data_IF_042407503049
#
_entry.id   IF_042407503049
#
_cell.length_a   1.000
_cell.length_b   1.000
_cell.length_c   1.000
_cell.angle_alpha   90.00
_cell.angle_beta   90.00
_cell.angle_gamma   90.00
#
_symmetry.space_group_name_H-M   'P 1'
#
loop_
_entity.id
_entity.type
_entity.pdbx_description
1 polymer ?
#
# COMPACT_ATOMS: atom_id res chain seq x y z
N UNK A 1 -29.49 20.73 26.98
CA UNK A 1 -30.28 20.82 25.90
C UNK A 1 -28.59 20.94 24.80
N UNK A 2 -27.75 21.59 24.94
CA UNK A 2 -26.34 21.58 24.33
C UNK A 2 -25.16 20.55 24.33
N UNK A 3 -25.33 19.70 25.76
CA UNK A 3 -24.11 18.61 25.82
C UNK A 3 -25.11 17.51 24.97
N UNK A 4 -26.39 17.14 25.18
CA UNK A 4 -26.61 16.20 23.97
C UNK A 4 -26.72 15.94 22.99
N UNK A 5 -26.50 17.32 21.86
CA UNK A 5 -26.35 17.45 20.44
C UNK A 5 -24.91 17.43 20.40
N UNK A 6 -24.01 17.97 21.24
CA UNK A 6 -23.03 17.75 20.81
C UNK A 6 -22.24 16.16 21.02
N UNK A 7 -22.88 15.42 22.15
CA UNK A 7 -22.49 13.69 22.40
C UNK A 7 -23.08 12.85 20.89
N UNK A 8 -24.30 13.53 20.56
CA UNK A 8 -24.79 12.75 19.10
C UNK A 8 -24.11 12.91 18.07
N UNK A 9 -23.39 14.12 17.86
CA UNK A 9 -22.56 14.98 16.86
C UNK A 9 -21.17 13.98 16.71
N UNK A 10 -20.83 13.87 18.00
CA UNK A 10 -19.27 13.32 18.03
C UNK A 10 -19.51 12.15 17.67
N UNK A 11 -20.46 11.43 18.16
CA UNK A 11 -20.87 10.21 17.57
C UNK A 11 -21.20 9.36 16.50
N UNK A 12 -21.45 9.88 15.85
CA UNK A 12 -22.42 10.12 14.59
C UNK A 12 -21.06 10.21 13.60
N UNK A 13 -20.37 11.95 13.72
CA UNK A 13 -18.95 11.57 13.48
C UNK A 13 -17.84 10.31 13.17
N UNK A 14 -17.95 9.70 14.74
CA UNK A 14 -16.67 8.85 14.93
C UNK A 14 -17.48 7.36 14.05
N UNK A 15 -18.94 7.58 14.04
CA UNK A 15 -19.47 5.91 13.20
C UNK A 15 -18.86 6.30 11.89
N UNK A 16 -19.33 7.69 11.32
CA UNK A 16 -18.64 8.05 9.85
C UNK A 16 -16.93 7.35 9.36
N UNK A 17 -16.33 7.73 10.41
CA UNK A 17 -14.81 7.86 10.07
C UNK A 17 -14.61 5.93 10.01
N UNK A 18 -15.33 5.61 11.56
CA UNK A 18 -14.87 3.80 11.34
C UNK A 18 -15.76 3.44 9.83
N UNK A 19 -16.48 3.83 9.21
CA UNK A 19 -17.23 3.29 8.08
C UNK A 19 -16.01 3.39 7.09
N UNK A 20 -15.54 4.88 6.97
CA UNK A 20 -14.65 5.18 5.86
C UNK A 20 -13.52 3.94 5.92
N UNK A 21 -13.31 3.87 7.10
CA UNK A 21 -11.52 2.91 7.38
C UNK A 21 -12.20 1.64 6.93
N UNK A 22 -13.21 0.90 7.43
CA UNK A 22 -13.77 -0.34 7.10
C UNK A 22 -13.94 -0.25 5.34
N UNK A 23 -14.26 0.49 5.02
CA UNK A 23 -14.51 0.19 3.78
C UNK A 23 -13.44 0.56 2.57
N UNK A 24 -12.61 1.42 2.85
CA UNK A 24 -11.28 1.59 2.45
C UNK A 24 -11.03 -0.07 2.56
N UNK A 25 -10.66 -0.54 3.63
CA UNK A 25 -10.15 -1.60 3.65
C UNK A 25 -10.49 -3.23 2.38
N UNK A 26 -12.09 -3.29 2.42
CA UNK A 26 -12.91 -3.99 1.59
C UNK A 26 -12.76 -3.55 -0.06
N UNK A 27 -12.72 -2.20 -0.03
CA UNK A 27 -12.68 -2.09 -1.47
C UNK A 27 -11.23 -2.29 -1.82
N UNK A 28 -10.37 -1.98 -1.26
CA UNK A 28 -8.96 -2.32 -1.56
C UNK A 28 -7.78 -3.40 -1.18
N UNK A 29 -8.86 -4.95 -0.89
CA UNK A 29 -8.98 -6.28 -0.58
C UNK A 29 -8.35 -6.81 -1.17
N UNK A 30 -8.05 -6.37 -2.55
CA UNK A 30 -7.01 -7.31 -4.10
C UNK A 30 -6.19 -5.87 -4.53
N UNK A 31 -6.15 -4.63 -4.08
CA UNK A 31 -5.89 -3.83 -4.73
C UNK A 31 -6.61 -3.21 -5.66
N UNK A 32 -5.89 -2.08 -6.50
CA UNK A 32 -6.44 -1.70 -7.86
C UNK A 32 -6.64 -2.54 -8.86
N UNK A 33 -7.63 -2.96 -9.61
CA UNK A 33 -7.67 -4.24 -11.04
C UNK A 33 -6.64 -4.06 -11.97
N UNK A 34 -6.27 -4.57 -12.11
CA UNK A 34 -5.05 -3.67 -13.29
C UNK A 34 -5.47 -4.63 -14.77
N UNK A 35 -5.57 -4.16 -16.26
CA UNK A 35 -5.83 -4.59 -16.86
C UNK A 35 -4.74 -5.90 -17.71
N UNK A 36 -3.58 -6.02 -16.83
CA UNK A 36 -2.97 -7.25 -16.95
C UNK A 36 -3.52 -8.39 -16.44
N UNK A 37 -4.07 -8.45 -15.94
CA UNK A 37 -4.98 -9.78 -15.38
C UNK A 37 -6.51 -10.19 -16.06
N UNK A 38 -6.67 -9.25 -16.99
CA UNK A 38 -7.94 -9.55 -17.90
C UNK A 38 -7.57 -10.41 -18.91
N UNK A 39 -8.34 -11.26 -19.59
CA UNK A 39 -8.38 -11.66 -20.62
C UNK A 39 -8.47 -10.74 -21.75
N UNK A 40 -7.29 -11.27 -23.08
CA UNK A 40 -7.57 -10.22 -23.98
C UNK A 40 -8.28 -9.93 -24.76
N UNK A 41 -9.06 -9.04 -24.61
CA UNK A 41 -10.09 -8.51 -24.84
C UNK A 41 -10.51 -6.79 -24.91
N UNK A 42 -10.14 -6.06 -25.71
CA UNK A 42 -10.21 -4.51 -26.63
C UNK A 42 -9.04 -3.43 -25.46
N UNK A 43 -8.33 -2.85 -26.20
CA UNK A 43 -7.85 -1.85 -26.41
C UNK A 43 -8.49 -0.60 -26.04
N UNK A 44 -8.65 -0.22 -25.12
CA UNK A 44 -9.14 1.60 -24.51
C UNK A 44 -8.40 1.42 -22.77
N UNK A 45 -7.70 2.55 -22.53
CA UNK A 45 -7.55 2.36 -20.59
C UNK A 45 -8.65 3.19 -20.13
N UNK A 46 -10.15 2.40 -20.11
CA UNK A 46 -11.07 2.56 -19.45
C UNK A 46 -11.04 2.10 -17.67
N UNK A 47 -10.64 2.90 -17.03
CA UNK A 47 -10.98 2.63 -15.70
C UNK A 47 -11.88 1.44 -15.14
N UNK A 48 -11.22 0.06 -15.00
CA UNK A 48 -12.70 -1.00 -14.94
C UNK A 48 -13.26 -0.12 -13.38
N UNK A 49 -15.24 -0.90 -13.87
CA UNK A 49 -15.92 -0.49 -12.72
C UNK A 49 -15.65 -0.45 -11.44
N UNK A 50 -14.90 -1.46 -11.01
CA UNK A 50 -13.95 -1.32 -9.73
C UNK A 50 -13.20 -0.38 -9.10
N UNK A 51 -12.13 0.24 -10.17
CA UNK A 51 -11.34 1.53 -9.88
C UNK A 51 -12.11 2.93 -9.86
N UNK A 52 -13.10 2.99 -10.99
CA UNK A 52 -13.89 3.59 -10.65
C UNK A 52 -14.48 4.27 -9.41
N UNK A 53 -15.27 2.98 -9.09
CA UNK A 53 -15.64 2.82 -7.25
C UNK A 53 -14.72 3.11 -6.86
N UNK A 54 -13.41 2.27 -6.60
CA UNK A 54 -12.56 3.16 -5.51
C UNK A 54 -12.09 4.45 -5.80
N UNK A 55 -12.01 4.89 -6.40
CA UNK A 55 -11.63 6.61 -6.77
C UNK A 55 -12.88 7.35 -6.13
N UNK A 56 -13.80 7.18 -6.54
CA UNK A 56 -15.29 8.02 -6.29
C UNK A 56 -15.59 7.52 -4.85
N UNK A 57 -15.10 6.21 -3.93
CA UNK A 57 -15.24 5.96 -2.78
C UNK A 57 -14.16 7.06 -2.13
N UNK A 58 -12.66 7.08 -2.54
CA UNK A 58 -11.79 8.17 -1.99
C UNK A 58 -11.91 9.22 -2.11
N UNK A 59 -12.34 9.96 -3.03
CA UNK A 59 -13.21 11.38 -3.36
C UNK A 59 -13.79 11.82 -2.49
N UNK A 60 -15.45 10.87 -2.07
CA UNK A 60 -16.28 10.96 -0.71
C UNK A 60 -15.89 11.07 0.17
N UNK A 61 -14.76 10.63 0.66
CA UNK A 61 -14.17 9.79 1.97
C UNK A 61 -13.01 11.03 2.54
N UNK A 62 -12.06 11.23 1.43
CA UNK A 62 -11.27 12.09 1.93
C UNK A 62 -11.64 13.88 1.44
N UNK A 63 -10.53 14.26 1.73
CA UNK A 63 -10.09 15.97 1.29
C UNK A 63 -10.12 15.88 0.17
N UNK A 64 -9.88 16.92 -0.25
CA UNK A 64 -9.05 16.80 -2.16
C UNK A 64 -7.89 17.18 -1.99
N UNK A 65 -6.82 18.01 -0.60
CA UNK A 65 -5.81 18.03 -0.16
C UNK A 65 -5.04 17.44 0.58
N UNK A 66 -5.72 16.03 1.01
CA UNK A 66 -5.65 15.03 1.77
C UNK A 66 -4.38 14.67 1.55
N UNK A 67 -3.70 14.58 2.96
CA UNK A 67 -1.77 14.35 2.80
C UNK A 67 -1.96 12.95 2.86
N UNK A 68 -0.93 12.30 1.90
CA UNK A 68 -0.69 10.84 1.49
C UNK A 68 0.84 10.96 1.95
N UNK A 69 1.38 9.89 2.94
CA UNK A 69 2.57 9.92 3.25
C UNK A 69 3.77 10.79 2.98
N UNK A 70 3.12 12.65 3.24
CA UNK A 70 3.62 13.64 3.02
C UNK A 70 3.05 14.41 1.63
N UNK A 71 2.33 13.33 0.76
CA UNK A 71 2.13 14.25 -0.62
C UNK A 71 0.73 14.83 -0.69
N UNK A 72 0.12 15.73 -1.39
CA UNK A 72 -1.22 15.84 -1.60
C UNK A 72 -2.15 15.08 -2.60
N UNK A 73 -3.00 15.01 -1.64
CA UNK A 73 -4.25 14.50 -2.82
C UNK A 73 -4.61 13.12 -3.08
N UNK A 74 -5.74 12.95 -3.40
CA UNK A 74 -6.21 11.32 -3.28
C UNK A 74 -5.80 10.18 -4.74
N UNK A 75 -5.06 11.44 -5.81
CA UNK A 75 -4.22 10.66 -7.01
C UNK A 75 -3.02 9.65 -6.44
N UNK A 76 -2.41 10.59 -5.48
CA UNK A 76 -0.92 10.12 -4.78
C UNK A 76 -1.64 8.90 -4.43
N UNK A 77 -2.56 8.26 -4.02
CA UNK A 77 -3.07 7.17 -3.10
C UNK A 77 -3.42 6.14 -3.86
N UNK A 78 -4.04 6.57 -4.97
CA UNK A 78 -5.09 5.59 -6.21
C UNK A 78 -3.45 5.06 -6.89
N UNK A 79 -2.51 5.98 -7.11
CA UNK A 79 -1.42 5.50 -7.92
C UNK A 79 -0.78 4.44 -6.71
N UNK A 80 -0.78 4.85 -5.77
CA UNK A 80 0.52 3.83 -5.17
C UNK A 80 0.19 2.32 -5.02
N UNK A 81 -1.74 1.88 -5.23
CA UNK A 81 -2.39 0.99 -4.89
C UNK A 81 -1.92 0.43 -6.43
N UNK A 82 -2.09 1.19 -7.71
CA UNK A 82 -1.61 0.76 -9.03
C UNK A 82 -0.68 0.31 -9.05
N UNK A 83 1.01 0.87 -8.07
CA UNK A 83 1.81 0.26 -8.39
C UNK A 83 1.93 -0.60 -7.47
N UNK A 84 1.36 -1.58 -6.19
CA UNK A 84 1.33 -2.64 -5.57
C UNK A 84 0.42 -3.80 -6.60
N UNK A 85 -0.60 -3.13 -7.37
CA UNK A 85 -1.19 -3.94 -8.14
C UNK A 85 -0.53 -4.78 -8.99
N UNK A 86 0.36 -3.69 -9.47
CA UNK A 86 0.82 -3.65 -10.97
C UNK A 86 2.11 -4.44 -10.61
N UNK A 87 2.62 -4.55 -10.39
CA UNK A 87 4.12 -4.58 -9.46
C UNK A 87 4.42 -6.26 -8.86
N UNK A 88 3.33 -5.95 -7.65
CA UNK A 88 3.09 -7.23 -7.16
C UNK A 88 2.03 -8.50 -7.52
N UNK A 89 2.53 -10.11 -7.55
CA UNK A 89 1.45 -10.86 -7.92
C UNK A 89 0.61 -11.45 -6.61
N UNK A 90 -0.44 -11.53 -7.00
CA UNK A 90 -1.35 -12.10 -5.82
C UNK A 90 -1.79 -11.11 -4.82
N UNK A 91 -1.90 -9.52 -5.00
CA UNK A 91 -2.23 -9.01 -4.11
C UNK A 91 -3.48 -9.21 -2.81
N UNK A 92 -3.04 -9.52 -1.57
CA UNK A 92 -4.61 -9.57 -0.94
C UNK A 92 -4.44 -8.58 0.35
N UNK A 93 -4.93 -8.03 0.77
CA UNK A 93 -5.17 -6.99 2.10
C UNK A 93 -5.88 -7.25 3.15
N UNK A 94 -5.69 -7.72 4.10
CA UNK A 94 -6.32 -8.74 5.42
C UNK A 94 -6.33 -7.61 6.11
N UNK A 95 -7.48 -7.19 6.53
CA UNK A 95 -7.73 -6.46 7.86
C UNK A 95 -7.65 -7.15 9.32
N UNK A 96 -6.86 -6.74 10.17
CA UNK A 96 -6.87 -7.80 11.32
C UNK A 96 -7.67 -7.10 12.20
N UNK A 97 -7.10 -5.52 12.91
CA UNK A 97 -7.66 -4.68 14.08
C UNK A 97 -7.82 -3.52 13.46
N UNK A 98 -8.76 -2.77 14.27
CA UNK A 98 -8.77 -1.22 13.71
C UNK A 98 -9.15 -0.58 15.09
N UNK A 99 -8.04 0.25 15.40
CA UNK A 99 -8.54 0.94 16.91
C UNK A 99 -8.51 3.02 16.52
N UNK A 100 -9.05 3.39 17.97
CA UNK A 100 -9.72 4.76 17.66
C UNK A 100 -8.21 5.07 18.61
N UNK A 101 -7.36 6.09 18.07
CA UNK A 101 -5.83 6.46 18.77
C UNK A 101 -6.17 7.95 19.65
N UNK A 102 -6.96 8.58 18.83
CA UNK A 102 -7.70 9.70 19.91
C UNK A 102 -9.09 9.92 19.02
N UNK A 103 -9.91 11.34 19.15
CA UNK A 103 -10.96 11.72 18.41
C UNK A 103 -10.78 11.76 17.21
N UNK A 104 -9.99 12.19 16.56
CA UNK A 104 -9.81 12.32 15.12
C UNK A 104 -8.60 11.29 14.45
N UNK A 105 -8.19 10.45 15.01
CA UNK A 105 -7.03 9.42 14.51
C UNK A 105 -7.23 8.16 14.94
N UNK A 106 -7.46 7.29 13.59
CA UNK A 106 -7.85 5.91 13.77
C UNK A 106 -6.36 5.26 13.14
N UNK A 107 -6.36 4.37 13.33
CA UNK A 107 -4.93 3.22 13.12
C UNK A 107 -5.97 1.56 13.10
N UNK A 108 -5.54 1.16 11.79
CA UNK A 108 -5.31 -0.33 11.55
C UNK A 108 -4.59 -0.92 11.11
N UNK A 109 -4.24 -1.99 11.75
CA UNK A 109 -3.20 -3.22 11.74
C UNK A 109 -3.67 -4.05 10.32
N UNK A 110 -2.99 -4.68 9.36
CA UNK A 110 -3.37 -5.39 8.52
C UNK A 110 -2.17 -6.34 8.33
N UNK A 111 -1.94 -7.56 7.09
CA UNK A 111 -1.71 -7.87 6.46
C UNK A 111 -1.56 -7.88 5.11
N UNK A 112 -0.28 -7.43 4.48
CA UNK A 112 -0.30 -7.59 2.87
C UNK A 112 0.02 -8.48 2.32
N UNK A 113 -0.19 -9.56 1.76
CA UNK A 113 0.26 -10.92 1.13
C UNK A 113 0.36 -10.40 -0.13
N UNK A 114 1.64 -10.57 -0.96
CA UNK A 114 2.21 -10.34 -2.22
C UNK A 114 2.68 -11.22 -2.66
N UNK A 115 3.03 -11.80 -3.45
CA UNK A 115 4.26 -12.76 -4.60
C UNK A 115 4.58 -12.16 -5.75
N UNK A 116 6.20 -11.93 -4.70
CA UNK A 116 7.04 -11.08 -5.90
C UNK A 116 7.53 -12.55 -6.89
N UNK A 117 7.09 -11.41 -8.20
CA UNK A 117 7.35 -12.34 -9.39
C UNK A 117 8.36 -11.35 -10.27
N UNK A 118 8.46 -12.14 -11.64
CA UNK A 118 9.58 -11.08 -12.67
C UNK A 118 8.95 -9.47 -12.48
N UNK A 119 7.60 -9.43 -12.77
CA UNK A 119 7.67 -7.72 -12.58
C UNK A 119 8.20 -7.33 -11.11
N UNK A 120 7.97 -7.89 -10.50
CA UNK A 120 8.39 -6.82 -8.52
C UNK A 120 10.21 -6.82 -8.84
N UNK A 121 10.70 -8.22 -9.57
CA UNK A 121 11.95 -8.28 -9.35
C UNK A 121 12.37 -6.43 -10.30
N UNK A 122 11.84 -7.06 -11.67
CA UNK A 122 12.13 -5.53 -12.52
C UNK A 122 12.00 -4.11 -11.99
N UNK A 123 11.00 -3.93 -11.50
CA UNK A 123 10.33 -2.92 -10.96
C UNK A 123 10.67 -2.54 -9.67
N UNK A 124 11.20 -3.16 -8.80
CA UNK A 124 11.00 -3.57 -7.05
C UNK A 124 12.56 -3.66 -6.04
N UNK A 125 12.96 -4.30 -7.49
CA UNK A 125 14.26 -5.26 -6.66
C UNK A 125 15.41 -4.85 -8.24
N UNK A 126 15.32 -4.24 -9.35
CA UNK A 126 15.95 -4.11 -10.30
C UNK A 126 17.11 -4.53 -10.45
N UNK A 127 17.77 -3.75 -9.37
CA UNK A 127 19.86 -4.31 -8.85
C UNK A 127 19.85 -5.69 -9.08
N UNK A 128 18.96 -6.63 -8.70
CA UNK A 128 18.90 -8.20 -8.40
C UNK A 128 19.25 -8.29 -10.21
N UNK A 129 18.74 -8.11 -11.19
CA UNK A 129 18.41 -8.39 -12.30
C UNK A 129 19.53 -7.76 -13.35
N UNK A 130 20.80 -6.41 -12.80
CA UNK A 130 21.66 -6.23 -13.48
C UNK A 130 22.87 -7.14 -13.18
N UNK A 131 23.60 -6.59 -14.07
CA UNK A 131 24.89 -7.24 -14.39
C UNK A 131 25.43 -6.76 -13.11
N UNK A 132 26.63 -7.93 -12.59
CA UNK A 132 27.34 -7.44 -10.98
C UNK A 132 28.58 -6.17 -11.14
N UNK A 133 28.48 -5.29 -10.03
CA UNK A 133 29.83 -4.39 -10.63
C UNK A 133 30.66 -5.00 -9.91
N UNK A 134 30.91 -6.13 -9.12
CA UNK A 134 31.73 -6.54 -8.19
C UNK A 134 31.84 -8.28 -7.94
N UNK A 135 33.24 -9.23 -8.00
CA UNK A 135 33.04 -10.41 -7.88
C UNK A 135 32.29 -10.73 -6.82
N UNK A 136 32.12 -10.18 -5.95
CA UNK A 136 31.22 -10.64 -4.69
C UNK A 136 29.76 -10.62 -5.16
N UNK A 137 29.23 -9.48 -5.64
CA UNK A 137 27.68 -9.77 -6.34
C UNK A 137 27.32 -10.49 -7.23
N UNK A 138 28.61 -11.25 -7.66
CA UNK A 138 28.23 -12.22 -9.42
C UNK A 138 28.09 -13.07 -8.58
N UNK A 139 28.21 -13.18 -7.42
CA UNK A 139 28.00 -15.07 -6.79
C UNK A 139 26.32 -14.61 -5.83
N UNK A 140 26.42 -13.67 -5.47
CA UNK A 140 25.31 -13.28 -4.09
C UNK A 140 24.03 -13.14 -4.96
N UNK A 141 23.85 -12.28 -6.49
CA UNK A 141 22.46 -11.53 -6.56
C UNK A 141 21.67 -12.98 -6.73
N UNK A 142 22.33 -13.72 -8.32
CA UNK A 142 21.23 -14.90 -8.44
C UNK A 142 20.85 -15.39 -7.14
N UNK A 143 21.47 -15.68 -5.96
CA UNK A 143 20.99 -16.82 -4.90
C UNK A 143 19.75 -15.76 -4.25
N UNK A 144 19.95 -14.63 -3.86
CA UNK A 144 19.43 -13.98 -3.26
C UNK A 144 17.75 -13.34 -4.38
N UNK A 145 18.25 -13.27 -5.66
CA UNK A 145 16.91 -13.29 -6.80
C UNK A 145 16.24 -14.54 -7.10
N UNK A 146 16.88 -16.07 -6.63
CA UNK A 146 16.11 -17.00 -6.31
C UNK A 146 15.76 -17.41 -5.25
N UNK A 147 16.35 -16.79 -4.31
CA UNK A 147 14.82 -17.00 -2.96
C UNK A 147 13.96 -16.20 -2.63
N UNK A 148 14.28 -14.85 -3.15
CA UNK A 148 12.77 -13.85 -3.72
C UNK A 148 11.79 -14.30 -4.58
N UNK A 149 12.37 -15.22 -5.78
CA UNK A 149 11.14 -14.95 -6.86
C UNK A 149 10.33 -16.00 -6.66
N UNK A 150 8.97 -15.44 -6.91
CA UNK A 150 7.85 -17.02 -6.65
C UNK A 150 7.51 -16.64 -4.95
N UNK A 151 8.13 -16.57 -4.18
CA UNK A 151 7.92 -16.42 -2.43
C UNK A 151 6.60 -15.29 -2.63
N UNK A 152 5.65 -15.73 -1.24
CA UNK A 152 4.25 -15.16 -0.93
C UNK A 152 5.01 -14.69 0.09
N UNK A 153 5.12 -13.46 -0.05
CA UNK A 153 5.06 -12.72 1.43
C UNK A 153 4.38 -11.86 2.41
N UNK A 154 4.55 -12.12 3.48
CA UNK A 154 3.07 -11.72 4.48
C UNK A 154 3.78 -10.19 5.08
N UNK A 155 3.37 -9.20 4.41
CA UNK A 155 4.05 -7.62 4.65
C UNK A 155 2.98 -7.22 5.62
N UNK A 156 3.31 -7.17 7.73
CA UNK A 156 2.94 -6.01 8.20
C UNK A 156 2.84 -4.99 7.69
N UNK A 157 1.24 -4.48 7.86
CA UNK A 157 0.34 -3.21 7.08
C UNK A 157 -0.22 -2.42 8.22
N UNK A 158 0.41 -1.11 8.51
CA UNK A 158 -0.34 -0.54 9.47
C UNK A 158 -0.73 1.23 8.53
N UNK A 159 -1.78 1.24 9.03
CA UNK A 159 -2.16 2.67 8.47
C UNK A 159 -2.99 3.83 9.26
N UNK A 160 -2.91 4.75 9.76
CA UNK A 160 -3.26 6.06 10.25
C UNK A 160 -4.47 6.34 9.27
N UNK A 161 -5.34 6.95 10.10
CA UNK A 161 -6.40 8.14 9.26
C UNK A 161 -6.56 8.90 10.58
N UNK A 162 -5.83 10.37 9.70
CA UNK A 162 -6.54 11.70 10.62
C UNK A 162 -8.09 11.82 9.93
N UNK A 163 -8.97 12.45 10.55
CA UNK A 163 -10.43 12.42 10.11
C UNK A 163 -10.40 14.19 10.85
N UNK A 164 -11.07 14.94 9.95
CA UNK A 164 -11.32 16.34 10.01
C UNK A 164 -12.78 16.58 10.29
N UNK A 165 -12.94 16.64 11.41
CA UNK A 165 -14.37 17.10 11.97
C UNK A 165 -15.10 18.27 11.57
N UNK A 166 -14.43 19.26 11.09
CA UNK A 166 -15.58 20.36 10.17
C UNK A 166 -15.81 19.31 9.13
N UNK A 167 -15.18 19.13 8.24
CA UNK A 167 -15.27 19.02 6.71
C UNK A 167 -15.94 17.33 6.41
N UNK A 168 -15.60 16.24 7.77
CA UNK A 168 -16.50 14.92 7.82
C UNK A 168 -15.62 14.29 6.80
N UNK A 169 -14.44 14.78 6.66
CA UNK A 169 -13.28 13.96 5.89
C UNK A 169 -12.17 13.29 6.57
N UNK A 170 -11.39 12.42 5.55
CA UNK A 170 -10.18 12.08 5.95
C UNK A 170 -9.23 12.98 5.69
N UNK A 171 -8.25 13.76 6.27
CA UNK A 171 -7.37 14.48 5.76
C UNK A 171 -5.68 14.31 5.49
N UNK A 172 -5.44 12.89 6.69
CA UNK A 172 -4.38 12.56 6.23
C UNK A 172 -4.57 10.86 6.25
N UNK A 173 -3.79 10.53 5.40
CA UNK A 173 -3.29 8.61 5.22
C UNK A 173 -1.75 8.91 5.41
N UNK A 174 -1.76 7.99 6.55
CA UNK A 174 0.10 7.19 6.47
C UNK A 174 -0.02 5.98 6.69
N UNK A 175 0.94 5.34 5.30
CA UNK A 175 1.16 4.06 5.56
C UNK A 175 2.13 3.50 6.15
N UNK A 176 2.66 2.73 6.19
CA UNK A 176 3.71 2.10 6.76
C UNK A 176 3.61 0.61 7.07
N UNK A 177 4.56 -0.25 5.85
CA UNK A 177 4.77 -1.68 5.53
C UNK A 177 6.23 -2.12 5.81
N UNK A 178 6.21 -3.20 6.80
CA UNK A 178 7.24 -3.97 6.63
C UNK A 178 7.48 -5.18 5.72
N UNK A 179 8.94 -4.42 5.14
CA UNK A 179 9.39 -5.35 3.92
C UNK A 179 10.88 -5.73 4.27
N UNK A 180 11.47 -5.33 5.28
CA UNK A 180 12.48 -5.32 5.91
C UNK A 180 12.13 -7.15 6.49
N UNK A 181 11.63 -7.33 7.65
CA UNK A 181 11.09 -9.07 8.45
C UNK A 181 11.01 -10.02 7.41
N UNK A 182 9.87 -9.77 6.28
CA UNK A 182 9.86 -10.96 5.45
C UNK A 182 10.84 -11.29 4.38
N UNK A 183 11.24 -9.97 4.31
CA UNK A 183 12.67 -10.64 3.08
C UNK A 183 13.75 -11.24 3.89
N UNK A 184 14.04 -10.22 4.91
CA UNK A 184 15.18 -11.57 6.01
C UNK A 184 14.92 -12.38 6.17
N UNK A 185 13.19 -13.11 6.44
CA UNK A 185 13.06 -14.37 6.76
C UNK A 185 13.56 -15.35 5.43
N UNK A 186 12.97 -14.58 3.87
CA UNK A 186 13.43 -14.91 2.72
C UNK A 186 14.78 -15.41 2.25
N UNK A 187 15.85 -14.57 2.45
CA UNK A 187 16.98 -14.24 2.43
C UNK A 187 18.47 -14.78 3.49
N UNK A 188 17.95 -15.33 4.57
CA UNK A 188 18.49 -15.86 5.96
C UNK A 188 19.23 -15.18 6.77
N UNK A 189 20.16 -13.83 5.89
CA UNK A 189 20.64 -13.47 7.20
C UNK A 189 20.24 -11.63 6.75
N UNK A 190 20.66 -10.79 8.01
CA UNK A 190 20.87 -9.17 8.08
C UNK A 190 21.56 -8.76 6.84
N UNK A 191 22.67 -9.13 6.63
CA UNK A 191 23.24 -8.38 5.35
C UNK A 191 22.95 -8.23 4.01
N UNK A 192 22.03 -9.61 3.91
CA UNK A 192 21.69 -10.04 2.42
C UNK A 192 19.86 -9.57 2.25
N UNK A 193 19.68 -9.12 3.48
CA UNK A 193 18.55 -8.21 3.56
C UNK A 193 18.32 -6.70 3.43
N UNK A 194 19.66 -6.03 4.31
CA UNK A 194 19.76 -4.62 4.15
C UNK A 194 20.59 -4.66 2.70
N UNK A 195 21.05 -5.14 2.19
CA UNK A 195 21.71 -5.35 0.42
C UNK A 195 20.29 -5.54 -0.24
N UNK A 196 19.33 -6.35 -0.33
CA UNK A 196 18.17 -5.92 -1.06
C UNK A 196 17.02 -4.95 -0.63
N UNK A 197 17.40 -4.23 0.04
CA UNK A 197 16.28 -3.29 1.02
C UNK A 197 17.19 -2.17 0.45
N UNK A 198 18.48 -1.44 0.29
CA UNK A 198 19.41 -0.63 0.25
C UNK A 198 18.85 -0.28 -1.34
N UNK A 199 18.88 -0.88 -2.09
CA UNK A 199 18.93 -0.69 -3.43
C UNK A 199 17.56 -0.57 -4.39
N UNK A 200 16.48 -1.11 -3.18
CA UNK A 200 14.72 -1.31 -3.57
C UNK A 200 14.15 0.00 -3.69
N UNK A 201 13.23 0.10 -4.86
CA UNK A 201 12.34 1.12 -4.75
C UNK A 201 11.33 1.09 -3.84
N UNK A 202 11.76 1.25 -2.49
CA UNK A 202 10.94 1.23 -1.33
C UNK A 202 11.12 2.75 -0.63
N UNK A 203 10.88 3.67 -0.97
CA UNK A 203 10.95 4.77 0.05
C UNK A 203 11.23 4.42 1.96
N UNK A 204 11.39 5.37 2.34
CA UNK A 204 11.06 6.01 3.80
C UNK A 204 10.08 5.56 4.76
N UNK A 205 9.06 6.31 3.62
CA UNK A 205 7.73 5.70 3.75
C UNK A 205 6.91 4.79 3.61
N UNK A 206 7.76 3.88 3.45
CA UNK A 206 7.35 2.30 2.82
C UNK A 206 6.52 2.54 1.67
N UNK A 207 6.51 3.77 0.66
CA UNK A 207 5.66 3.71 -0.59
C UNK A 207 6.61 3.11 -1.64
N UNK A 208 6.42 2.49 -2.81
CA UNK A 208 6.90 2.18 -4.11
C UNK A 208 7.24 3.68 -4.50
N UNK A 209 8.72 3.75 -5.15
CA UNK A 209 8.57 4.87 -5.96
C UNK A 209 8.40 5.03 -7.51
N UNK A 210 8.48 5.87 -8.44
CA UNK A 210 8.07 5.69 -9.48
C UNK A 210 9.19 5.13 -10.22
N UNK A 211 8.75 4.74 -11.39
CA UNK A 211 9.80 4.01 -12.97
C UNK A 211 10.82 5.18 -13.00
N UNK A 212 12.28 5.07 -12.54
CA UNK A 212 13.57 6.16 -13.41
C UNK A 212 13.17 6.35 -14.63
N UNK A 213 12.74 7.55 -15.33
CA UNK A 213 12.96 7.85 -16.89
C UNK A 213 14.18 7.69 -17.41
#
# INVERSE_FOLDING_TARGET
>A
MLETQHTQLVTSSKLTAWYAVIEYFRLFRRGVPSPQQAPPRATDSIPSSEERRQLEFLRSTMAKNVVVGGQEGVNVLIQQWRRYSTYFDDLQLHLRHVSQASEVVFTASATLCVTISETTIRRVFSHLDFAPTTDRQQVKMPTLRSNLLGRRLKLPYRVMFEWDEEIKQVERVDTMIDFFTPIFHAVGTIEDAAFVMENARINLDSSIGEPSN
#
